data_IF_488960809153
#
_entry.id   IF_488960809153
#
_cell.length_a   1.000
_cell.length_b   1.000
_cell.length_c   1.000
_cell.angle_alpha   90.00
_cell.angle_beta   90.00
_cell.angle_gamma   90.00
#
_symmetry.space_group_name_H-M   'P 1'
#
loop_
_entity.id
_entity.type
_entity.pdbx_description
1 polymer ?
#
# COMPACT_ATOMS: atom_id res chain seq x y z
N UNK A 1 1.49 6.85 18.92
CA UNK A 1 2.86 6.78 18.88
C UNK A 1 3.64 7.33 19.62
N UNK A 2 4.89 7.48 19.69
CA UNK A 2 5.38 8.86 20.24
C UNK A 2 6.41 9.25 18.68
N UNK A 3 6.87 10.24 18.90
CA UNK A 3 7.54 11.33 17.53
C UNK A 3 8.35 10.02 17.33
N UNK A 4 9.63 10.40 18.57
CA UNK A 4 10.51 9.77 18.67
C UNK A 4 10.61 8.23 18.22
N UNK A 5 9.30 7.20 18.14
CA UNK A 5 9.32 6.27 17.74
C UNK A 5 8.93 5.72 16.04
N UNK A 6 8.25 7.21 15.85
CA UNK A 6 7.59 7.07 14.59
C UNK A 6 9.38 7.48 13.47
N UNK A 7 10.09 8.43 14.25
CA UNK A 7 11.25 8.36 13.27
C UNK A 7 11.87 7.19 13.28
N UNK A 8 12.64 6.72 15.02
CA UNK A 8 13.27 5.15 14.58
C UNK A 8 12.69 4.56 13.74
N UNK A 9 11.19 3.80 13.74
CA UNK A 9 10.36 2.62 12.78
C UNK A 9 10.99 3.18 11.21
N UNK A 10 10.89 4.82 10.89
CA UNK A 10 11.17 5.07 9.84
C UNK A 10 12.60 4.85 9.49
N UNK A 11 13.36 5.31 10.40
CA UNK A 11 15.15 5.23 10.58
C UNK A 11 16.00 3.65 9.79
N UNK A 12 14.86 2.79 10.50
CA UNK A 12 15.17 1.11 10.73
C UNK A 12 14.41 0.81 8.98
N UNK A 13 13.10 1.34 8.33
CA UNK A 13 13.01 1.10 7.46
C UNK A 13 13.87 1.10 6.47
N UNK A 14 14.29 2.10 6.22
CA UNK A 14 15.77 2.76 5.34
C UNK A 14 16.93 2.34 5.94
N UNK A 15 17.14 1.60 6.71
CA UNK A 15 18.15 1.40 7.34
C UNK A 15 17.89 -0.46 6.82
N UNK A 16 17.47 -0.84 6.29
CA UNK A 16 16.71 -2.25 5.13
C UNK A 16 16.83 -1.89 3.94
N UNK A 17 16.93 -0.71 3.98
CA UNK A 17 16.70 -0.80 1.98
C UNK A 17 15.47 -0.72 1.54
N UNK A 18 14.43 -0.49 2.66
CA UNK A 18 12.74 -0.04 2.50
C UNK A 18 12.80 1.23 1.71
N UNK A 19 12.23 1.68 0.66
CA UNK A 19 11.72 2.81 -0.01
C UNK A 19 10.51 3.42 0.14
N UNK A 20 9.38 1.89 0.70
CA UNK A 20 7.88 2.68 0.50
C UNK A 20 7.66 1.62 1.57
N UNK A 21 6.68 2.22 2.24
CA UNK A 21 5.80 1.59 3.63
C UNK A 21 4.06 1.34 2.82
N UNK A 22 3.08 0.44 3.08
CA UNK A 22 2.16 0.10 2.98
C UNK A 22 1.29 0.23 4.54
N UNK A 23 0.81 1.33 4.74
CA UNK A 23 -0.40 1.54 6.08
C UNK A 23 -1.16 0.31 6.22
N UNK A 24 -0.89 -0.53 6.25
CA UNK A 24 -2.42 -1.28 6.80
C UNK A 24 -2.57 -1.72 7.71
N UNK A 25 -3.99 -1.84 8.38
CA UNK A 25 -5.17 -1.60 7.48
C UNK A 25 -5.75 -0.06 7.89
N UNK A 26 -5.35 1.04 8.23
CA UNK A 26 -5.68 2.04 9.04
C UNK A 26 -5.07 2.96 8.39
N UNK A 27 -5.64 4.40 8.41
CA UNK A 27 -4.77 5.86 8.28
C UNK A 27 -3.27 5.56 9.23
N UNK A 28 -2.06 6.48 8.94
CA UNK A 28 -1.37 6.55 10.23
C UNK A 28 -1.67 7.45 10.73
N UNK A 29 -0.54 7.45 12.01
CA UNK A 29 -0.47 8.88 12.81
C UNK A 29 0.41 9.79 11.92
N UNK A 30 -0.30 11.03 12.27
CA UNK A 30 0.30 12.53 11.27
C UNK A 30 2.01 12.55 11.71
N UNK A 31 2.62 11.93 12.74
CA UNK A 31 3.73 11.92 12.77
C UNK A 31 4.60 11.09 12.23
N UNK A 32 3.95 10.05 12.02
CA UNK A 32 4.79 9.26 10.88
C UNK A 32 4.80 9.66 9.98
N UNK A 33 3.84 9.96 8.88
CA UNK A 33 3.61 10.95 7.24
C UNK A 33 4.86 11.96 7.70
N UNK A 34 5.20 12.39 8.97
CA UNK A 34 5.94 13.81 8.80
C UNK A 34 7.34 12.88 8.70
N UNK A 35 7.76 12.16 9.61
CA UNK A 35 8.28 11.14 9.42
C UNK A 35 8.72 10.56 8.26
N UNK A 36 7.87 10.00 7.82
CA UNK A 36 8.21 9.71 6.00
C UNK A 36 8.65 10.99 4.99
N UNK A 37 7.98 12.43 5.27
CA UNK A 37 8.04 13.11 4.51
C UNK A 37 9.83 13.50 4.64
N UNK A 38 9.68 13.93 5.82
CA UNK A 38 11.29 14.38 6.22
C UNK A 38 12.67 13.21 5.74
N UNK A 39 12.43 11.96 6.07
CA UNK A 39 13.40 11.08 5.37
C UNK A 39 13.03 10.21 4.44
N UNK A 40 12.06 10.57 3.69
CA UNK A 40 11.80 10.10 2.26
C UNK A 40 12.12 8.86 2.02
N UNK A 41 10.58 8.24 2.81
CA UNK A 41 10.23 7.34 2.68
C UNK A 41 8.57 7.57 1.75
N UNK A 42 8.37 6.89 0.66
CA UNK A 42 7.35 6.47 -0.16
C UNK A 42 5.80 5.75 1.08
N UNK A 43 4.60 6.35 0.55
CA UNK A 43 3.51 5.54 1.46
C UNK A 43 2.31 5.64 0.69
N UNK A 44 1.93 4.09 1.21
CA UNK A 44 0.50 3.69 0.11
C UNK A 44 -0.47 4.17 1.79
N UNK A 45 -0.99 5.18 1.56
CA UNK A 45 -2.09 5.21 2.94
C UNK A 45 -3.69 4.76 2.78
N UNK A 46 -4.06 4.28 3.86
CA UNK A 46 -4.95 3.30 3.69
C UNK A 46 -6.13 3.36 4.34
N UNK A 47 -7.47 3.77 3.67
CA UNK A 47 -8.68 3.22 4.25
C UNK A 47 -9.05 2.22 5.18
N UNK A 48 -9.54 2.41 6.59
CA UNK A 48 -9.86 0.86 7.10
C UNK A 48 -10.59 -0.01 6.34
N UNK A 49 -10.66 -1.26 6.30
CA UNK A 49 -11.86 -2.10 5.80
C UNK A 49 -11.11 -3.44 5.77
N UNK A 50 -11.57 -4.53 6.64
CA UNK A 50 -10.87 -5.64 5.85
C UNK A 50 -11.93 -6.39 6.17
N UNK A 51 -11.98 -7.32 4.81
CA UNK A 51 -13.01 -8.05 4.48
C UNK A 51 -14.21 -7.75 4.44
N UNK A 52 -14.27 -6.84 5.27
CA UNK A 52 -15.83 -6.19 5.24
C UNK A 52 -15.41 -4.39 4.89
N UNK A 53 -16.29 -4.57 3.88
CA UNK A 53 -16.46 -2.82 3.68
C UNK A 53 -17.62 -2.00 4.51
N UNK A 54 -17.10 -0.77 4.10
CA UNK A 54 -18.23 0.60 4.93
C UNK A 54 -19.22 0.56 4.00
N UNK A 55 -20.39 0.89 4.11
CA UNK A 55 -21.36 1.50 3.66
C UNK A 55 -20.70 2.68 3.32
N UNK A 56 -21.70 3.19 2.05
CA UNK A 56 -20.93 4.11 1.29
C UNK A 56 -21.59 5.71 2.02
N UNK A 57 -22.41 5.83 2.64
CA UNK A 57 -22.64 7.07 3.54
C UNK A 57 -21.21 7.82 4.24
N UNK A 58 -20.88 6.63 5.51
CA UNK A 58 -20.15 6.28 6.17
C UNK A 58 -18.54 6.48 5.59
N UNK A 59 -18.30 5.29 4.53
CA UNK A 59 -17.23 5.59 3.69
C UNK A 59 -16.73 7.07 3.45
N UNK A 60 -17.61 7.84 2.46
CA UNK A 60 -17.69 9.35 2.27
C UNK A 60 -16.77 9.97 3.33
N UNK A 61 -17.52 10.12 4.31
CA UNK A 61 -16.96 10.75 5.26
C UNK A 61 -15.46 10.76 6.37
N UNK A 62 -15.05 9.01 6.38
CA UNK A 62 -13.91 8.85 6.47
C UNK A 62 -12.92 9.20 5.31
N UNK A 63 -13.33 9.00 4.14
CA UNK A 63 -11.91 9.29 2.97
C UNK A 63 -12.22 10.92 2.90
N UNK A 64 -13.28 11.70 3.36
CA UNK A 64 -12.56 13.21 3.50
C UNK A 64 -12.31 13.24 4.87
N UNK A 65 -12.23 12.92 5.97
CA UNK A 65 -11.28 13.11 7.08
C UNK A 65 -9.59 12.58 6.74
N UNK A 66 -9.66 11.41 6.09
CA UNK A 66 -8.64 10.99 5.88
C UNK A 66 -7.56 11.90 4.91
N UNK A 67 -8.31 12.18 3.80
CA UNK A 67 -7.83 12.80 2.75
C UNK A 67 -7.25 14.42 3.23
N UNK A 68 -8.33 14.82 3.79
CA UNK A 68 -8.22 16.35 4.42
C UNK A 68 -7.34 16.38 5.43
N UNK A 69 -6.48 15.51 6.30
CA UNK A 69 -5.93 15.49 6.92
C UNK A 69 -4.33 15.24 6.62
N UNK A 70 -4.40 14.38 5.50
CA UNK A 70 -3.23 13.85 4.66
C UNK A 70 -2.96 14.03 3.61
N UNK A 71 -3.24 14.96 2.77
CA UNK A 71 -3.66 15.38 1.15
C UNK A 71 -2.04 16.01 1.01
N UNK A 72 -1.21 16.66 2.46
CA UNK A 72 -0.29 17.56 1.99
C UNK A 72 1.27 16.73 2.28
N UNK A 73 0.75 15.59 2.85
CA UNK A 73 2.05 14.70 2.84
C UNK A 73 2.89 13.89 1.51
N UNK A 74 3.93 15.26 0.93
CA UNK A 74 4.38 14.44 0.00
C UNK A 74 5.23 12.95 -0.36
N UNK A 75 4.94 12.38 0.86
CA UNK A 75 5.26 10.70 0.85
C UNK A 75 4.24 10.20 0.32
N UNK A 76 3.23 10.32 0.69
CA UNK A 76 2.01 10.16 -0.20
C UNK A 76 1.67 9.96 -1.33
N UNK A 77 2.25 8.23 -2.05
CA UNK A 77 1.28 8.49 -3.60
C UNK A 77 0.61 7.15 -4.00
N UNK A 78 0.27 7.02 -3.06
CA UNK A 78 -1.09 6.06 -2.99
C UNK A 78 -2.10 6.01 -1.93
N UNK A 79 -3.53 5.75 -2.83
CA UNK A 79 -4.43 5.83 -1.57
C UNK A 79 -4.76 4.45 -1.54
N UNK A 80 -5.14 3.80 -0.72
CA UNK A 80 -5.47 2.41 -0.70
C UNK A 80 -7.20 2.14 0.14
N UNK A 81 -8.47 1.97 -0.81
CA UNK A 81 -9.54 1.44 -0.83
C UNK A 81 -9.62 0.46 0.64
N UNK A 82 -9.10 0.29 1.72
CA UNK A 82 -9.45 -0.80 2.36
C UNK A 82 -8.64 -2.35 1.54
N UNK A 83 -9.01 -3.58 2.54
CA UNK A 83 -8.13 -4.61 2.13
C UNK A 83 -8.56 -5.90 1.81
N UNK A 84 -8.68 -6.80 0.87
CA UNK A 84 -8.88 -8.23 0.73
C UNK A 84 -10.32 -8.17 0.96
N UNK A 85 -10.95 -7.37 -0.47
CA UNK A 85 -12.50 -7.37 -0.77
C UNK A 85 -13.12 -6.60 0.19
N UNK A 86 -11.97 -5.53 1.13
CA UNK A 86 -13.02 -4.56 1.72
C UNK A 86 -12.92 -3.16 1.45
N UNK A 87 -12.97 -3.16 0.15
CA UNK A 87 -13.05 -2.17 -0.12
C UNK A 87 -14.80 -2.03 -0.99
N UNK A 88 -14.82 -0.67 -1.06
CA UNK A 88 -16.20 -0.06 -1.52
C UNK A 88 -16.62 0.86 -2.76
N UNK A 89 -16.53 -0.11 -4.14
CA UNK A 89 -16.01 0.75 -5.25
C UNK A 89 -17.38 1.61 -5.57
N UNK A 90 -18.06 1.82 -4.85
CA UNK A 90 -18.44 3.23 -4.95
C UNK A 90 -17.92 4.80 -3.90
N UNK A 91 -17.00 3.83 -3.76
CA UNK A 91 -15.84 5.47 -2.70
C UNK A 91 -14.51 5.17 -4.02
N UNK A 92 -14.43 4.97 -4.67
CA UNK A 92 -13.59 4.76 -5.42
C UNK A 92 -13.17 6.65 -6.26
N UNK A 93 -14.26 6.64 -6.71
CA UNK A 93 -14.51 8.68 -7.42
C UNK A 93 -14.10 9.65 -5.84
N UNK A 94 -14.60 8.86 -4.52
CA UNK A 94 -14.61 10.08 -3.40
C UNK A 94 -13.08 10.59 -3.30
N UNK A 95 -11.76 9.92 -3.33
CA UNK A 95 -10.92 10.02 -3.04
C UNK A 95 -10.30 11.03 -4.25
N UNK A 96 -10.45 11.16 -4.91
CA UNK A 96 -10.32 12.61 -6.43
C UNK A 96 -11.49 13.44 -6.16
N UNK A 97 -11.92 13.42 -4.29
CA UNK A 97 -12.66 14.59 -4.82
C UNK A 97 -12.18 15.66 -4.08
N UNK A 98 -11.16 15.22 -2.78
CA UNK A 98 -10.46 16.01 -1.79
C UNK A 98 -8.59 15.86 -2.32
N UNK A 99 -8.59 15.00 -3.12
CA UNK A 99 -6.79 15.24 -3.97
C UNK A 99 -6.85 15.96 -5.16
N UNK A 100 -6.27 17.15 -4.70
CA UNK A 100 -6.36 17.84 -6.11
C UNK A 100 -5.14 17.42 -6.85
N UNK A 101 -4.02 16.37 -6.33
CA UNK A 101 -2.80 15.28 -7.53
C UNK A 101 -4.00 14.39 -8.29
N UNK A 102 -4.96 14.14 -7.98
CA UNK A 102 -5.06 12.68 -8.17
C UNK A 102 -4.85 11.37 -8.19
N UNK A 103 -4.01 10.89 -6.99
CA UNK A 103 -2.66 10.16 -7.19
C UNK A 103 -3.80 8.68 -7.07
N UNK A 104 -3.13 7.77 -7.45
CA UNK A 104 -3.86 6.16 -7.59
C UNK A 104 -4.82 6.05 -6.56
N UNK A 105 -5.43 5.24 -6.93
CA UNK A 105 -6.44 4.59 -6.08
C UNK A 105 -6.58 2.80 -5.84
N UNK A 106 -5.82 2.18 -5.01
CA UNK A 106 -5.33 1.14 -5.08
C UNK A 106 -6.38 0.01 -3.94
N UNK A 107 -6.72 -1.13 -5.30
CA UNK A 107 -7.74 -2.24 -4.19
C UNK A 107 -6.53 -3.41 -3.89
N UNK A 108 -6.18 -3.42 -2.68
CA UNK A 108 -5.40 -4.47 -2.12
C UNK A 108 -5.92 -5.98 -2.18
N UNK A 109 -5.24 -7.01 -2.68
CA UNK A 109 -5.61 -8.21 -3.43
C UNK A 109 -6.81 -8.04 -4.80
N UNK A 110 -6.45 -7.16 -5.60
CA UNK A 110 -7.25 -6.70 -6.60
C UNK A 110 -6.66 -5.99 -8.02
N UNK A 111 -7.25 -6.26 -9.28
CA UNK A 111 -6.75 -5.61 -9.92
C UNK A 111 -7.97 -4.01 -10.28
N UNK A 112 -7.01 -3.17 -10.33
CA UNK A 112 -7.89 -1.93 -10.41
C UNK A 112 -6.81 -0.61 -10.85
N UNK A 113 -7.68 0.17 -11.44
CA UNK A 113 -6.63 1.50 -11.94
C UNK A 113 -5.63 1.16 -12.48
N UNK A 114 -5.20 0.03 -13.24
CA UNK A 114 -3.72 -0.43 -13.64
C UNK A 114 -2.86 -1.34 -13.18
N UNK A 115 -3.18 -1.57 -12.17
CA UNK A 115 -2.25 -2.40 -10.84
C UNK A 115 -3.31 -3.78 -10.58
N UNK A 116 -1.98 -4.45 -10.67
CA UNK A 116 -2.52 -5.77 -10.02
C UNK A 116 -1.36 -5.71 -8.64
N UNK A 117 -2.71 -6.09 -7.90
CA UNK A 117 -2.04 -6.36 -5.76
C UNK A 117 -2.27 -7.58 -5.40
N UNK A 118 -2.01 -8.87 -6.08
CA UNK A 118 -2.70 -10.01 -5.47
C UNK A 118 -1.75 -10.41 -4.38
N UNK A 119 -2.63 -10.92 -3.20
CA UNK A 119 -1.78 -10.95 -1.98
C UNK A 119 -1.18 -12.47 -2.23
N UNK A 120 0.29 -12.86 -1.74
CA UNK A 120 0.39 -14.19 -1.10
C UNK A 120 0.65 -15.39 -2.15
N UNK A 121 1.11 -14.73 -3.43
CA UNK A 121 1.11 -15.78 -4.46
C UNK A 121 2.27 -16.36 -4.38
N UNK A 122 2.55 -17.64 -4.33
CA UNK A 122 3.85 -18.72 -5.23
C UNK A 122 4.49 -17.99 -6.33
N UNK A 123 5.59 -17.94 -6.43
CA UNK A 123 6.76 -17.07 -6.98
C UNK A 123 6.25 -17.88 -8.69
N UNK A 124 5.98 -18.89 -8.90
CA UNK A 124 4.96 -19.48 -10.17
C UNK A 124 4.03 -18.65 -10.95
N UNK A 125 3.55 -18.27 -9.81
CA UNK A 125 1.73 -17.46 -10.13
C UNK A 125 2.11 -16.37 -10.20
N UNK A 126 3.43 -15.92 -8.85
CA UNK A 126 3.61 -14.05 -9.56
C UNK A 126 4.30 -13.80 -11.42
N UNK A 127 5.21 -14.99 -11.52
CA UNK A 127 5.63 -15.10 -12.79
C UNK A 127 4.53 -14.74 -14.00
N UNK A 128 3.11 -14.94 -13.68
CA UNK A 128 1.98 -15.00 -14.74
C UNK A 128 1.32 -13.85 -14.20
N UNK A 129 0.95 -13.21 -13.29
CA UNK A 129 0.59 -12.06 -12.95
C UNK A 129 1.82 -10.82 -13.45
N UNK A 130 2.75 -10.94 -13.66
CA UNK A 130 3.65 -10.20 -14.28
C UNK A 130 3.53 -9.94 -15.48
N UNK A 131 2.95 -11.27 -16.41
CA UNK A 131 2.47 -11.12 -17.94
C UNK A 131 1.51 -9.98 -18.39
N UNK A 132 0.33 -10.11 -17.36
CA UNK A 132 -0.69 -9.37 -17.06
C UNK A 132 -0.15 -8.24 -18.09
N UNK A 133 -1.13 -6.99 -18.11
CA UNK A 133 -0.25 -5.79 -18.60
C UNK A 133 -0.95 -4.48 -17.85
N UNK A 134 -1.42 -5.18 -16.80
CA UNK A 134 -0.86 -3.90 -15.68
C UNK A 134 0.36 -4.06 -14.63
N UNK A 135 0.44 -3.05 -14.14
CA UNK A 135 1.68 -3.11 -13.40
C UNK A 135 1.41 -3.78 -12.14
N UNK A 136 2.37 -4.93 -12.18
CA UNK A 136 2.48 -5.72 -10.52
C UNK A 136 3.10 -5.12 -9.65
N UNK A 137 2.21 -5.08 -8.76
CA UNK A 137 2.61 -4.37 -7.26
C UNK A 137 1.83 -5.30 -6.04
N UNK A 138 2.31 -6.69 -5.64
CA UNK A 138 1.40 -7.13 -4.74
C UNK A 138 1.76 -6.46 -3.37
N UNK A 139 0.49 -6.27 -2.49
CA UNK A 139 0.33 -5.28 -1.48
C UNK A 139 0.54 -5.83 -0.23
N UNK A 140 1.22 -7.13 -0.38
CA UNK A 140 1.31 -8.11 0.69
C UNK A 140 1.83 -9.55 -0.02
N UNK A 141 2.88 -9.81 0.02
CA UNK A 141 3.71 -11.30 -0.32
C UNK A 141 4.60 -11.65 0.70
N UNK A 142 4.73 -12.75 0.49
CA UNK A 142 5.89 -13.36 0.95
C UNK A 142 6.11 -13.89 2.46
N UNK A 143 4.89 -14.06 3.22
CA UNK A 143 4.58 -13.87 4.40
C UNK A 143 5.55 -14.79 5.37
N UNK A 144 6.37 -14.59 6.08
CA UNK A 144 7.84 -14.97 6.39
C UNK A 144 6.97 -15.51 7.86
N UNK A 145 5.81 -15.05 8.74
CA UNK A 145 5.87 -16.17 9.94
C UNK A 145 4.76 -17.07 9.31
N UNK A 146 3.98 -16.77 8.58
CA UNK A 146 2.74 -18.39 7.99
C UNK A 146 3.42 -19.34 7.32
N UNK A 147 4.65 -18.98 6.40
CA UNK A 147 4.58 -19.73 4.99
C UNK A 147 5.68 -20.53 5.31
N UNK A 148 6.52 -20.79 7.12
CA UNK A 148 7.07 -21.75 7.18
C UNK A 148 8.92 -21.29 6.90
N UNK A 149 9.03 -20.86 5.97
CA UNK A 149 10.22 -19.88 5.42
C UNK A 149 11.11 -19.16 5.72
N UNK A 150 10.25 -18.22 6.83
CA UNK A 150 10.39 -17.20 7.38
C UNK A 150 11.46 -15.76 6.70
N UNK A 151 10.64 -15.73 5.57
CA UNK A 151 11.19 -14.33 4.49
C UNK A 151 12.72 -15.08 3.62
N UNK A 152 12.55 -16.12 3.94
CA UNK A 152 13.88 -17.33 3.19
C UNK A 152 13.87 -16.79 1.46
N UNK A 153 12.87 -17.02 1.08
CA UNK A 153 12.65 -16.67 -0.04
C UNK A 153 12.44 -15.13 -0.67
N UNK A 154 12.68 -14.02 0.12
CA UNK A 154 12.41 -13.04 -0.39
C UNK A 154 13.55 -12.37 -1.23
N UNK A 155 14.59 -13.17 -1.35
CA UNK A 155 15.82 -12.49 -2.93
C UNK A 155 15.10 -12.89 -3.96
N UNK A 156 14.92 -14.36 -4.00
CA UNK A 156 14.22 -15.38 -5.26
C UNK A 156 13.22 -14.42 -5.90
N UNK A 157 12.39 -13.77 -4.82
CA UNK A 157 11.09 -13.07 -5.27
C UNK A 157 11.67 -11.72 -5.74
N UNK A 158 12.57 -10.94 -4.92
CA UNK A 158 13.06 -9.61 -5.54
C UNK A 158 13.93 -9.83 -7.02
N UNK A 159 14.68 -10.63 -7.06
CA UNK A 159 15.53 -10.89 -8.40
C UNK A 159 14.60 -11.14 -9.53
N UNK A 160 13.23 -11.92 -9.35
CA UNK A 160 12.53 -12.10 -10.26
C UNK A 160 11.46 -10.69 -10.76
N UNK A 161 11.65 -10.02 -9.51
CA UNK A 161 10.68 -8.77 -9.58
C UNK A 161 10.97 -7.18 -10.29
N UNK A 162 11.87 -7.25 -9.73
CA UNK A 162 13.22 -6.08 -10.31
C UNK A 162 13.27 -6.29 -11.66
N UNK A 163 13.66 -7.37 -12.04
CA UNK A 163 13.85 -7.70 -13.89
C UNK A 163 12.96 -7.72 -14.54
N UNK A 164 11.55 -7.50 -14.12
CA UNK A 164 10.49 -7.39 -15.01
C UNK A 164 10.30 -5.98 -15.41
N UNK A 165 10.03 -5.29 -16.52
CA UNK A 165 9.52 -3.93 -16.52
C UNK A 165 7.83 -2.94 -16.09
N UNK A 166 7.26 -4.16 -15.74
CA UNK A 166 6.26 -3.88 -15.34
C UNK A 166 5.77 -3.93 -13.80
N UNK A 167 6.92 -4.46 -13.10
CA UNK A 167 6.96 -4.71 -11.58
C UNK A 167 7.48 -3.84 -11.18
N UNK A 168 7.08 -2.83 -10.08
CA UNK A 168 7.60 -1.49 -9.13
C UNK A 168 7.42 -2.02 -7.80
N UNK A 169 8.30 -3.23 -7.59
CA UNK A 169 8.40 -3.73 -6.10
C UNK A 169 7.10 -4.36 -5.53
N UNK A 170 6.68 -4.40 -4.29
CA UNK A 170 5.86 -4.84 -3.33
C UNK A 170 5.73 -4.57 -1.67
N UNK A 171 4.87 -4.67 -1.46
CA UNK A 171 4.81 -4.82 0.41
C UNK A 171 4.82 -5.79 0.84
#
# INVERSE_FOLDING_TARGET
MSKEKNIEDVLLMKGMNMNSVRLSHYPADPEFLEACDSLGLYVMDELGGWHGKYDTPTGVRLIEGMIERDVNHPSIIWWSNGNEKGWNTELDGEFHKYDPQKRPVIHPQGNFSGFETMHYRSYGESQNYMRLPEIFMPTEFLHGLYDGGHGAGLYDYWEMMRKHPRCIGGF
#
